data_IF_164437197961
#
_entry.id   IF_164437197961
#
_cell.length_a   1.000
_cell.length_b   1.000
_cell.length_c   1.000
_cell.angle_alpha   90.00
_cell.angle_beta   90.00
_cell.angle_gamma   90.00
#
_symmetry.space_group_name_H-M   'P 1'
#
loop_
_entity.id
_entity.type
_entity.pdbx_description
1 polymer ?
#
# COMPACT_ATOMS: atom_id res chain seq x y z
N UNK A 1 -13.40 -18.75 24.41
CA UNK A 1 -12.44 -17.83 23.61
C UNK A 1 -11.35 -17.00 23.81
N UNK A 2 -10.12 -16.76 23.32
CA UNK A 2 -9.15 -16.30 24.42
C UNK A 2 -9.01 -14.95 24.21
N UNK A 3 -9.17 -14.21 24.77
CA UNK A 3 -9.19 -12.84 24.83
C UNK A 3 -7.43 -11.88 25.33
N UNK A 4 -7.29 -10.97 24.72
CA UNK A 4 -6.01 -10.35 25.18
C UNK A 4 -6.82 -8.70 25.62
N UNK A 5 -6.00 -7.98 26.49
CA UNK A 5 -6.82 -7.04 26.85
C UNK A 5 -5.40 -5.96 27.74
N UNK A 6 -5.16 -5.27 26.69
CA UNK A 6 -4.09 -3.85 27.10
C UNK A 6 -4.48 -2.86 27.41
N UNK A 7 -4.03 -2.06 29.07
CA UNK A 7 -4.50 -1.56 29.78
C UNK A 7 -3.56 -0.39 30.01
N UNK A 8 -3.56 1.22 28.96
CA UNK A 8 -2.50 1.85 29.31
C UNK A 8 -0.75 1.51 29.47
N UNK A 9 -0.26 0.50 28.49
CA UNK A 9 0.72 -0.18 28.68
C UNK A 9 1.53 0.77 28.30
N UNK A 10 3.01 0.98 29.33
CA UNK A 10 4.38 2.18 28.93
C UNK A 10 5.16 1.51 29.19
N UNK A 11 6.34 1.27 28.36
CA UNK A 11 7.70 0.80 28.46
C UNK A 11 8.83 2.29 27.63
N UNK A 12 9.32 2.21 28.59
CA UNK A 12 10.85 3.21 28.26
C UNK A 12 12.24 2.31 28.87
N UNK A 13 12.68 2.17 27.53
CA UNK A 13 14.45 2.14 27.72
C UNK A 13 14.98 3.35 28.21
N UNK A 14 16.44 2.82 28.65
CA UNK A 14 17.12 3.37 29.89
C UNK A 14 17.04 4.87 28.80
N UNK A 15 17.24 5.64 27.79
CA UNK A 15 17.35 6.38 26.56
C UNK A 15 15.94 6.69 25.91
N UNK A 16 15.28 5.84 25.87
CA UNK A 16 13.78 6.22 25.03
C UNK A 16 13.00 5.60 25.49
N UNK A 17 11.64 6.81 25.13
CA UNK A 17 10.19 5.88 25.87
C UNK A 17 9.84 5.12 24.13
N UNK A 18 9.22 3.93 24.24
CA UNK A 18 8.72 2.83 23.63
C UNK A 18 7.63 2.56 23.42
N UNK A 19 6.83 2.84 24.55
CA UNK A 19 5.69 2.76 24.74
C UNK A 19 4.66 4.33 25.28
N UNK A 20 3.69 3.99 24.88
CA UNK A 20 3.22 5.35 25.75
C UNK A 20 1.75 5.46 25.59
N UNK A 21 1.09 4.90 26.91
CA UNK A 21 -0.60 4.72 26.88
C UNK A 21 -1.08 3.73 26.49
N UNK A 22 -0.48 2.84 25.69
CA UNK A 22 -1.37 1.86 24.71
C UNK A 22 -2.58 0.61 25.14
N UNK A 23 -3.63 1.08 24.69
CA UNK A 23 -4.48 0.32 25.07
C UNK A 23 -5.30 -0.46 23.96
N UNK A 24 -5.84 -1.77 24.24
CA UNK A 24 -6.26 -2.49 22.86
C UNK A 24 -6.96 -3.62 23.36
N UNK A 25 -8.03 -3.94 22.80
CA UNK A 25 -8.70 -4.97 22.77
C UNK A 25 -8.47 -6.37 21.64
N UNK A 26 -8.50 -7.93 22.09
CA UNK A 26 -8.21 -8.68 20.76
C UNK A 26 -8.75 -9.94 21.26
N UNK A 27 -9.80 -9.98 20.36
CA UNK A 27 -10.26 -11.30 20.56
C UNK A 27 -9.77 -12.69 19.41
N UNK A 28 -9.92 -13.99 19.80
CA UNK A 28 -9.82 -15.35 19.04
C UNK A 28 -10.35 -15.12 17.67
N UNK A 29 -9.37 -15.77 16.74
CA UNK A 29 -9.91 -16.08 15.50
C UNK A 29 -9.25 -14.91 14.57
N UNK A 30 -8.65 -14.10 15.41
CA UNK A 30 -8.26 -12.30 14.50
C UNK A 30 -6.64 -12.54 14.10
N UNK A 31 -6.53 -12.30 12.96
CA UNK A 31 -4.69 -12.08 12.59
C UNK A 31 -4.94 -10.08 12.50
N UNK A 32 -4.12 -10.02 13.97
CA UNK A 32 -4.01 -8.96 13.96
C UNK A 32 -2.32 -8.02 13.64
N UNK A 33 -2.32 -7.31 12.94
CA UNK A 33 -0.96 -6.70 11.89
C UNK A 33 -0.52 -4.93 12.77
N UNK A 34 0.26 -5.43 13.19
CA UNK A 34 0.69 -4.18 14.10
C UNK A 34 1.54 -3.36 13.00
N UNK A 35 1.66 -2.24 12.74
CA UNK A 35 1.73 -1.39 11.40
C UNK A 35 2.73 0.03 12.05
N UNK A 36 3.58 0.55 11.67
CA UNK A 36 4.14 1.98 11.45
C UNK A 36 5.46 1.47 11.27
N UNK A 37 6.57 3.05 11.67
CA UNK A 37 7.63 3.09 11.22
C UNK A 37 8.58 2.65 11.92
N UNK A 38 9.71 2.45 11.69
CA UNK A 38 10.91 1.63 12.00
C UNK A 38 10.96 2.67 13.84
N UNK A 39 11.12 1.93 15.04
CA UNK A 39 11.41 2.63 16.19
C UNK A 39 9.74 2.76 16.55
N UNK A 40 8.80 2.60 15.97
CA UNK A 40 7.11 3.17 16.21
C UNK A 40 6.89 2.28 17.69
N UNK A 41 7.59 1.39 18.48
CA UNK A 41 7.36 0.17 19.48
C UNK A 41 7.03 -0.99 19.25
N UNK A 42 6.67 -1.46 18.05
CA UNK A 42 6.42 -2.76 17.50
C UNK A 42 6.87 -3.64 18.17
N UNK A 43 7.59 -4.19 18.29
CA UNK A 43 8.74 -5.31 18.73
C UNK A 43 8.62 -5.14 20.20
N UNK A 44 9.05 -3.95 20.55
CA UNK A 44 8.54 -3.63 22.29
C UNK A 44 6.98 -4.18 22.76
N UNK A 45 6.27 -3.93 21.68
CA UNK A 45 4.73 -4.23 22.13
C UNK A 45 4.67 -5.80 22.12
N UNK A 46 4.88 -6.58 21.02
CA UNK A 46 5.55 -7.94 21.18
C UNK A 46 6.28 -8.58 22.16
N UNK A 47 6.82 -8.06 22.82
CA UNK A 47 8.27 -8.48 23.85
C UNK A 47 7.35 -8.18 24.80
N UNK A 48 6.22 -7.17 25.34
CA UNK A 48 5.41 -7.11 26.64
C UNK A 48 4.51 -7.97 26.74
N UNK A 49 3.79 -8.64 25.08
CA UNK A 49 2.85 -9.05 25.33
C UNK A 49 2.95 -10.59 25.73
N UNK A 50 4.60 -10.66 25.20
CA UNK A 50 4.85 -12.16 25.50
C UNK A 50 5.46 -12.66 27.07
N UNK A 51 5.64 -11.22 28.33
CA UNK A 51 5.84 -11.02 29.00
C UNK A 51 7.63 -11.33 29.32
N UNK A 52 8.19 -10.75 28.03
CA UNK A 52 9.52 -11.01 27.89
C UNK A 52 9.94 -9.49 28.72
N UNK A 53 9.05 -8.39 28.39
CA UNK A 53 9.74 -7.14 28.67
C UNK A 53 8.49 -6.76 29.92
N UNK A 54 8.52 -6.37 31.06
CA UNK A 54 7.21 -5.96 32.40
C UNK A 54 6.71 -4.16 31.76
N UNK A 55 5.56 -3.97 31.57
CA UNK A 55 5.05 -2.70 31.53
C UNK A 55 6.00 -1.90 32.35
N UNK A 56 6.23 -1.11 32.16
CA UNK A 56 6.59 0.07 33.76
C UNK A 56 5.38 0.50 34.30
N UNK A 57 4.42 1.08 33.21
CA UNK A 57 2.93 1.35 33.71
C UNK A 57 1.75 0.35 32.88
N UNK A 58 0.88 0.40 33.41
CA UNK A 58 -0.38 -0.36 32.86
C UNK A 58 -0.41 -1.60 33.08
N UNK A 59 -1.05 -2.63 32.10
CA UNK A 59 -1.46 -4.36 32.75
C UNK A 59 -1.39 -4.75 31.69
N UNK A 60 -1.59 -6.09 31.66
CA UNK A 60 -1.91 -7.40 30.12
C UNK A 60 -2.88 -8.29 30.65
N UNK A 61 -3.94 -8.48 30.32
CA UNK A 61 -4.55 -9.41 30.73
C UNK A 61 -4.92 -10.23 29.79
N UNK A 62 -5.32 -11.96 30.17
CA UNK A 62 -5.45 -13.26 29.04
C UNK A 62 -6.53 -13.71 30.34
N UNK A 63 -7.56 -13.55 29.36
CA UNK A 63 -8.92 -13.86 29.76
C UNK A 63 -9.23 -13.40 30.98
N UNK A 64 -8.83 -12.13 31.48
CA UNK A 64 -9.29 -11.51 33.11
C UNK A 64 -8.08 -11.98 33.90
N UNK A 65 -7.21 -12.67 33.56
CA UNK A 65 -6.19 -12.78 34.36
C UNK A 65 -5.09 -11.94 33.73
N UNK A 66 -4.24 -10.92 35.04
CA UNK A 66 -2.98 -10.48 34.88
C UNK A 66 -1.67 -11.36 34.27
N UNK A 67 -1.00 -10.37 33.25
CA UNK A 67 -0.16 -11.15 32.71
C UNK A 67 1.10 -11.57 33.55
N UNK A 68 1.57 -10.86 34.14
CA UNK A 68 2.16 -10.63 35.64
C UNK A 68 2.34 -12.14 36.73
N UNK A 69 0.91 -12.98 36.71
CA UNK A 69 0.31 -13.39 37.73
C UNK A 69 0.73 -15.02 36.99
N UNK A 70 1.29 -15.21 35.70
CA UNK A 70 1.65 -16.62 35.41
C UNK A 70 2.92 -17.14 35.47
N UNK A 71 3.10 -17.82 35.42
CA UNK A 71 4.52 -18.92 35.73
C UNK A 71 5.02 -18.50 34.32
N UNK A 72 6.26 -18.46 33.52
CA UNK A 72 6.91 -19.16 32.87
C UNK A 72 6.49 -19.97 31.72
N UNK A 73 6.34 -21.32 32.54
CA UNK A 73 5.83 -22.84 32.14
C UNK A 73 4.27 -22.51 31.40
N UNK A 74 3.57 -21.86 32.45
CA UNK A 74 1.76 -21.31 31.82
C UNK A 74 2.02 -20.34 30.79
N UNK A 75 2.72 -19.47 30.72
CA UNK A 75 3.02 -18.92 29.75
C UNK A 75 3.68 -19.30 28.34
N UNK A 76 4.33 -20.28 28.28
CA UNK A 76 5.17 -21.18 27.45
C UNK A 76 4.08 -22.54 26.60
N UNK A 77 2.68 -22.31 27.52
CA UNK A 77 1.78 -23.09 26.90
C UNK A 77 0.46 -21.92 26.03
N UNK A 78 0.70 -20.61 26.92
CA UNK A 78 -0.31 -19.70 25.90
C UNK A 78 -0.29 -19.07 24.61
N UNK A 79 1.70 -18.58 25.24
CA UNK A 79 2.06 -17.93 23.61
C UNK A 79 3.44 -18.71 23.38
N UNK A 80 3.41 -18.65 21.62
CA UNK A 80 4.38 -18.34 21.13
C UNK A 80 5.07 -17.43 20.02
N UNK A 81 6.54 -17.74 19.96
CA UNK A 81 7.13 -16.22 19.75
C UNK A 81 8.24 -16.74 18.27
N UNK A 82 7.88 -15.90 16.97
CA UNK A 82 8.74 -15.70 16.04
C UNK A 82 9.26 -14.71 16.26
N UNK A 83 11.10 -14.06 16.47
CA UNK A 83 11.39 -13.17 16.26
C UNK A 83 12.75 -13.30 15.65
N UNK A 84 12.99 -12.05 14.92
CA UNK A 84 14.02 -12.12 13.45
C UNK A 84 15.52 -12.48 14.20
N UNK A 85 15.74 -12.63 15.18
CA UNK A 85 16.92 -13.03 15.41
C UNK A 85 17.35 -14.63 16.37
N UNK A 86 16.16 -15.27 16.63
CA UNK A 86 16.06 -16.18 17.19
C UNK A 86 16.78 -17.56 17.55
N UNK A 87 17.10 -17.94 16.62
CA UNK A 87 17.88 -19.24 15.89
C UNK A 87 19.44 -18.86 16.30
N UNK A 88 20.43 -19.33 17.20
CA UNK A 88 21.89 -19.21 17.01
C UNK A 88 22.14 -21.05 17.10
N UNK A 89 21.40 -22.08 16.66
CA UNK A 89 21.71 -23.58 16.51
C UNK A 89 21.97 -23.99 14.91
N UNK A 90 22.55 -23.58 14.38
CA UNK A 90 23.05 -23.74 12.61
C UNK A 90 23.32 -25.57 12.16
N UNK A 91 23.96 -26.32 13.54
CA UNK A 91 23.62 -27.23 13.06
C UNK A 91 22.45 -29.07 13.53
N UNK A 92 21.61 -28.08 14.29
CA UNK A 92 20.46 -29.46 14.83
C UNK A 92 19.27 -29.80 13.18
N UNK A 93 19.50 -30.71 13.58
CA UNK A 93 18.18 -31.19 12.55
C UNK A 93 16.63 -30.35 12.31
N UNK A 94 15.96 -30.24 11.37
CA UNK A 94 14.65 -29.81 11.28
C UNK A 94 13.94 -29.98 12.67
N UNK A 95 13.86 -31.80 12.64
CA UNK A 95 13.36 -32.86 13.42
C UNK A 95 13.98 -32.05 15.26
N UNK A 96 15.01 -31.75 15.52
CA UNK A 96 15.16 -31.69 16.86
C UNK A 96 14.61 -30.21 17.31
N UNK A 97 14.74 -29.25 16.71
CA UNK A 97 14.05 -27.66 16.16
C UNK A 97 12.72 -28.12 16.48
N UNK A 98 11.75 -28.63 15.68
CA UNK A 98 10.17 -28.65 16.18
C UNK A 98 10.15 -29.37 17.16
N UNK A 99 10.82 -30.70 17.88
CA UNK A 99 11.04 -31.61 19.22
C UNK A 99 11.08 -30.45 20.42
N UNK A 100 11.82 -29.31 20.04
CA UNK A 100 11.40 -27.92 21.26
C UNK A 100 10.39 -27.53 21.59
N UNK A 101 9.14 -27.54 20.29
CA UNK A 101 8.24 -27.15 20.81
C UNK A 101 7.63 -27.57 21.22
N UNK A 102 7.69 -28.85 22.03
CA UNK A 102 6.61 -29.59 22.62
C UNK A 102 7.43 -29.89 24.07
N UNK A 103 8.10 -28.96 24.28
CA UNK A 103 8.77 -28.68 25.85
C UNK A 103 7.60 -28.22 26.80
N UNK A 104 6.88 -27.04 26.68
CA UNK A 104 5.71 -27.08 27.48
C UNK A 104 4.94 -27.85 27.74
N UNK A 105 4.71 -29.21 27.21
CA UNK A 105 3.94 -30.22 27.47
C UNK A 105 4.36 -31.39 28.02
N UNK A 106 5.85 -31.67 28.05
CA UNK A 106 6.60 -32.41 28.49
C UNK A 106 6.61 -32.85 29.96
N UNK A 107 6.87 -33.88 30.22
CA UNK A 107 7.40 -34.40 31.93
C UNK A 107 8.58 -33.63 32.22
N UNK A 108 9.04 -33.73 33.07
CA UNK A 108 10.78 -33.39 33.85
C UNK A 108 11.86 -34.30 33.02
N UNK A 109 11.31 -35.28 32.63
CA UNK A 109 12.30 -35.96 31.45
C UNK A 109 12.39 -35.84 30.43
N UNK A 110 11.57 -34.53 29.87
CA UNK A 110 11.78 -34.16 28.44
C UNK A 110 11.21 -35.18 27.02
N UNK A 111 10.69 -36.18 27.43
CA UNK A 111 10.45 -37.43 26.54
C UNK A 111 8.62 -36.74 25.28
N UNK A 112 9.10 -36.78 24.39
CA UNK A 112 7.76 -37.01 23.10
C UNK A 112 7.38 -38.38 23.65
N UNK A 113 5.69 -37.98 23.14
CA UNK A 113 5.02 -39.05 22.86
C UNK A 113 4.23 -38.92 21.85
N UNK A 114 3.94 -40.24 21.14
CA UNK A 114 3.64 -40.45 20.15
C UNK A 114 1.92 -39.10 19.83
N UNK A 115 1.38 -38.83 20.44
CA UNK A 115 1.04 -37.69 20.00
C UNK A 115 1.84 -35.99 19.83
N UNK A 116 3.06 -36.31 20.07
CA UNK A 116 3.65 -35.35 19.92
C UNK A 116 4.04 -34.86 18.93
N UNK A 117 5.14 -36.22 18.24
CA UNK A 117 5.39 -36.76 17.15
C UNK A 117 4.70 -36.31 15.85
N UNK A 118 2.62 -36.66 16.27
CA UNK A 118 1.75 -36.47 15.06
C UNK A 118 1.48 -35.06 15.12
N UNK A 119 1.78 -34.32 16.14
CA UNK A 119 1.72 -32.45 16.35
C UNK A 119 3.02 -32.30 15.15
N UNK A 120 4.15 -32.34 15.35
CA UNK A 120 5.33 -32.10 14.65
C UNK A 120 5.16 -32.45 13.52
N UNK A 121 4.55 -33.47 12.88
CA UNK A 121 4.37 -34.06 11.38
C UNK A 121 3.01 -32.93 10.78
N UNK A 122 2.12 -32.85 11.49
CA UNK A 122 0.81 -31.82 11.23
C UNK A 122 1.76 -30.49 10.79
N UNK A 123 2.56 -30.06 11.91
CA UNK A 123 2.86 -28.83 11.54
C UNK A 123 3.98 -28.60 10.47
N UNK A 124 4.72 -29.90 9.97
CA UNK A 124 5.54 -29.72 8.61
C UNK A 124 4.64 -29.73 7.88
N UNK A 125 3.99 -30.59 7.68
CA UNK A 125 2.97 -30.76 6.48
C UNK A 125 2.25 -29.07 6.07
N UNK A 126 1.51 -28.61 7.18
CA UNK A 126 1.00 -27.28 6.75
C UNK A 126 2.18 -25.86 5.61
N UNK A 127 3.15 -26.89 6.39
CA UNK A 127 4.08 -25.36 5.25
C UNK A 127 4.75 -25.98 4.21
N UNK A 128 4.35 -27.77 4.07
CA UNK A 128 5.04 -28.18 2.93
C UNK A 128 6.85 -28.36 3.06
N UNK A 129 6.86 -28.50 4.31
CA UNK A 129 8.54 -28.86 4.52
C UNK A 129 8.73 -29.99 5.17
N UNK A 130 7.55 -30.86 5.32
CA UNK A 130 8.45 -32.33 5.43
C UNK A 130 9.26 -32.85 5.51
N UNK A 131 9.26 -33.20 3.63
CA UNK A 131 11.19 -33.76 3.27
C UNK A 131 12.57 -33.15 4.09
N UNK A 132 12.36 -31.76 4.52
CA UNK A 132 13.52 -31.49 5.48
C UNK A 132 13.41 -31.69 6.57
N UNK A 133 12.71 -32.71 7.33
CA UNK A 133 12.56 -33.25 8.70
C UNK A 133 14.15 -33.57 9.08
N UNK A 134 14.71 -34.24 8.12
CA UNK A 134 16.20 -35.03 8.68
C UNK A 134 17.25 -33.65 7.81
N UNK A 135 17.20 -32.87 7.69
CA UNK A 135 18.09 -32.04 7.14
C UNK A 135 18.10 -31.02 8.02
N UNK A 136 20.03 -30.53 7.83
CA UNK A 136 19.97 -29.58 9.46
C UNK A 136 19.90 -28.21 8.39
N UNK A 137 19.36 -27.41 9.93
CA UNK A 137 19.01 -26.18 9.74
C UNK A 137 19.93 -25.28 8.85
N UNK A 138 21.31 -25.04 8.96
CA UNK A 138 22.14 -24.52 8.07
C UNK A 138 21.63 -24.66 6.46
N UNK A 139 21.59 -26.01 6.02
CA UNK A 139 21.64 -26.68 4.61
C UNK A 139 19.94 -25.95 4.12
N UNK A 140 19.21 -24.92 4.53
CA UNK A 140 17.83 -24.87 4.46
C UNK A 140 17.77 -23.26 3.76
N UNK A 141 17.32 -23.01 2.72
CA UNK A 141 16.89 -21.72 2.24
C UNK A 141 16.19 -20.51 3.64
N UNK A 142 16.53 -19.66 3.48
CA UNK A 142 16.12 -18.51 4.23
C UNK A 142 14.60 -18.94 4.44
N UNK A 143 13.81 -18.59 3.27
CA UNK A 143 12.32 -19.05 3.01
C UNK A 143 11.90 -20.32 3.89
N UNK A 144 12.75 -20.93 3.61
CA UNK A 144 12.99 -22.75 4.43
C UNK A 144 12.93 -22.75 6.30
N UNK A 145 13.48 -22.02 6.42
CA UNK A 145 14.20 -21.69 7.60
C UNK A 145 12.80 -21.47 8.52
N UNK A 146 12.33 -20.25 7.73
CA UNK A 146 11.65 -19.15 7.81
C UNK A 146 10.40 -20.14 8.56
N UNK A 147 9.80 -20.76 7.24
CA UNK A 147 8.45 -21.98 7.49
C UNK A 147 9.01 -22.65 8.64
N UNK A 148 9.91 -23.33 8.87
CA UNK A 148 10.51 -24.62 10.33
C UNK A 148 9.97 -23.23 11.23
N UNK A 149 10.45 -22.23 11.55
CA UNK A 149 10.02 -21.50 12.88
C UNK A 149 8.95 -21.29 13.17
N UNK A 150 8.15 -21.01 12.04
CA UNK A 150 6.32 -20.70 12.06
C UNK A 150 6.15 -22.03 12.45
N UNK A 151 5.75 -23.23 11.54
CA UNK A 151 5.84 -24.35 11.94
C UNK A 151 6.20 -24.87 13.58
N UNK A 152 7.43 -24.66 13.75
CA UNK A 152 7.91 -24.88 15.60
C UNK A 152 6.24 -23.61 16.28
N UNK A 153 6.45 -22.92 16.01
CA UNK A 153 5.52 -21.57 16.60
C UNK A 153 4.28 -22.52 17.02
N UNK A 154 4.02 -22.94 15.78
CA UNK A 154 2.36 -23.06 15.83
C UNK A 154 2.31 -24.91 16.40
N UNK A 155 3.63 -25.86 16.37
CA UNK A 155 3.67 -26.72 16.77
C UNK A 155 3.18 -27.06 18.44
N UNK A 156 3.81 -26.12 19.09
CA UNK A 156 3.71 -25.64 20.34
C UNK A 156 2.22 -25.49 20.96
N UNK A 157 1.59 -25.37 19.95
CA UNK A 157 -0.13 -25.15 20.39
C UNK A 157 -0.97 -23.87 21.14
N UNK A 158 -0.20 -22.89 20.68
CA UNK A 158 -0.53 -21.65 21.37
C UNK A 158 -1.91 -21.16 21.35
N UNK A 159 -2.36 -20.47 22.34
CA UNK A 159 -3.45 -19.26 22.41
C UNK A 159 -3.26 -18.33 21.53
N UNK A 160 -2.27 -17.67 22.00
CA UNK A 160 -1.17 -16.63 20.99
C UNK A 160 -0.11 -16.83 20.52
N UNK A 161 -0.03 -16.29 18.90
CA UNK A 161 1.15 -16.61 18.27
C UNK A 161 1.46 -14.78 17.93
N UNK A 162 2.94 -14.94 18.34
CA UNK A 162 3.53 -13.04 18.42
C UNK A 162 4.69 -13.72 17.03
N UNK A 163 4.78 -12.56 16.11
CA UNK A 163 5.40 -12.80 14.81
C UNK A 163 6.24 -11.68 14.93
N UNK A 164 7.48 -11.36 14.97
CA UNK A 164 7.82 -10.39 14.42
C UNK A 164 8.62 -10.40 12.91
N UNK A 165 8.36 -9.62 11.71
CA UNK A 165 8.38 -9.66 10.48
C UNK A 165 8.43 -11.07 10.45
N UNK A 166 7.62 -11.66 10.32
CA UNK A 166 7.20 -13.19 9.28
C UNK A 166 7.71 -13.51 8.16
N UNK A 167 7.33 -12.75 7.70
CA UNK A 167 7.83 -12.62 6.00
C UNK A 167 8.86 -11.78 5.35
N UNK A 168 9.61 -11.24 6.38
CA UNK A 168 10.61 -10.58 6.35
C UNK A 168 12.16 -11.39 5.33
N UNK A 169 12.62 -10.99 4.28
CA UNK A 169 13.75 -11.71 3.73
C UNK A 169 13.00 -12.91 3.08
N UNK A 170 11.88 -13.12 2.57
CA UNK A 170 10.85 -13.91 1.79
C UNK A 170 10.89 -13.29 0.40
N UNK A 171 10.84 -13.89 -0.67
CA UNK A 171 10.18 -13.82 -2.06
C UNK A 171 8.54 -13.69 -2.17
N UNK A 172 7.90 -12.84 -3.09
CA UNK A 172 6.59 -12.17 -2.90
C UNK A 172 5.99 -13.72 -2.82
N UNK A 173 6.18 -14.66 -3.68
CA UNK A 173 5.30 -15.98 -3.44
C UNK A 173 5.33 -16.82 -2.08
N UNK A 174 6.97 -16.84 -1.72
CA UNK A 174 6.73 -17.61 -0.62
C UNK A 174 6.24 -16.31 0.52
N UNK A 175 6.12 -15.12 0.43
CA UNK A 175 5.31 -14.09 1.55
C UNK A 175 3.81 -14.63 1.49
N UNK A 176 3.17 -14.68 0.36
CA UNK A 176 1.71 -15.17 0.32
C UNK A 176 1.29 -16.08 0.88
N UNK A 177 2.54 -17.04 0.55
CA UNK A 177 1.85 -19.01 1.14
C UNK A 177 2.08 -18.87 2.68
N UNK A 178 3.24 -17.94 3.26
CA UNK A 178 3.50 -18.03 5.22
C UNK A 178 2.48 -17.36 5.53
N UNK A 179 1.98 -16.33 4.82
CA UNK A 179 0.76 -15.46 5.63
C UNK A 179 -0.19 -15.87 5.15
N UNK A 180 -0.74 -16.45 4.38
CA UNK A 180 -1.90 -17.41 4.31
C UNK A 180 -2.41 -18.69 5.09
N UNK A 181 -0.91 -19.69 5.28
CA UNK A 181 -1.07 -20.26 5.98
C UNK A 181 -1.46 -20.05 7.43
N UNK A 182 -0.79 -18.66 7.88
CA UNK A 182 -0.89 -18.81 9.20
C UNK A 182 -2.15 -18.06 9.29
N UNK A 183 -2.97 -17.10 8.43
CA UNK A 183 -4.18 -16.72 8.71
C UNK A 183 -5.60 -17.52 8.67
N UNK A 184 -5.50 -18.60 8.13
CA UNK A 184 -5.92 -20.32 7.89
C UNK A 184 -5.90 -20.85 9.45
N UNK A 185 -4.62 -21.38 9.53
CA UNK A 185 -4.35 -21.62 10.92
C UNK A 185 -5.21 -21.11 12.20
N UNK A 186 -4.97 -20.19 11.75
CA UNK A 186 -5.45 -18.45 12.99
C UNK A 186 -6.96 -18.27 12.96
N UNK A 187 -7.32 -18.78 11.66
CA UNK A 187 -8.93 -19.07 12.24
C UNK A 187 -9.67 -20.05 12.27
N UNK A 188 -9.10 -21.50 12.02
CA UNK A 188 -9.33 -22.56 12.32
C UNK A 188 -9.13 -23.35 14.32
N UNK A 189 -8.14 -22.52 14.32
CA UNK A 189 -7.75 -23.22 15.88
C UNK A 189 -8.43 -21.68 16.58
N UNK A 190 -9.01 -20.95 16.17
CA UNK A 190 -9.58 -19.74 17.04
C UNK A 190 -8.21 -19.29 17.89
N UNK A 191 -7.30 -18.85 17.34
CA UNK A 191 -6.19 -18.63 18.32
C UNK A 191 -5.78 -16.92 17.72
N UNK A 192 -5.16 -15.66 18.68
CA UNK A 192 -4.71 -14.13 18.29
C UNK A 192 -3.52 -14.71 17.61
N UNK A 193 -3.55 -14.49 16.73
CA UNK A 193 -2.26 -13.79 16.06
C UNK A 193 -1.60 -12.22 15.87
N UNK A 194 -0.56 -11.98 16.25
CA UNK A 194 -0.25 -10.70 16.19
C UNK A 194 1.09 -10.50 15.38
N UNK A 195 1.03 -9.84 14.45
CA UNK A 195 2.37 -9.85 13.28
C UNK A 195 2.48 -8.57 13.43
N UNK A 196 3.86 -7.92 13.83
CA UNK A 196 4.89 -6.78 13.42
C UNK A 196 5.22 -7.03 11.73
N UNK A 197 4.57 -6.33 11.16
CA UNK A 197 4.39 -6.18 9.56
C UNK A 197 4.89 -5.15 9.16
N UNK A 198 5.96 -4.89 7.83
CA UNK A 198 6.30 -3.49 7.47
C UNK A 198 5.93 -3.44 6.33
N UNK A 199 5.25 -4.16 5.59
CA UNK A 199 4.93 -4.19 3.98
C UNK A 199 2.82 -4.03 4.41
N UNK A 200 2.79 -2.94 4.20
CA UNK A 200 1.23 -2.52 4.49
C UNK A 200 0.37 -3.09 3.60
N UNK A 201 0.54 -3.50 2.13
CA UNK A 201 -0.52 -4.12 1.63
C UNK A 201 -0.22 -5.94 1.64
N UNK A 202 0.94 -6.37 2.74
CA UNK A 202 0.82 -7.56 3.13
C UNK A 202 0.05 -7.53 4.18
N UNK A 203 -0.49 -6.67 5.09
CA UNK A 203 -1.20 -6.33 6.74
C UNK A 203 -2.57 -6.16 6.03
N UNK A 204 -2.74 -5.23 4.72
CA UNK A 204 -4.13 -5.25 4.32
C UNK A 204 -4.57 -6.69 3.66
N UNK A 205 -3.97 -7.62 3.23
CA UNK A 205 -4.19 -8.55 2.30
C UNK A 205 -4.66 -9.80 3.39
N UNK A 206 -3.83 -10.08 4.66
CA UNK A 206 -3.65 -11.10 5.62
C UNK A 206 -4.11 -11.02 6.83
N UNK A 207 -4.51 -9.80 7.28
CA UNK A 207 -5.26 -9.08 8.63
C UNK A 207 -6.03 -8.85 8.58
N UNK A 208 -6.98 -9.11 9.84
CA UNK A 208 -8.24 -8.87 9.99
C UNK A 208 -8.48 -7.51 11.09
N UNK A 209 -7.61 -7.46 11.34
CA UNK A 209 -7.84 -5.97 12.36
C UNK A 209 -6.13 -5.48 12.47
N UNK A 210 -6.21 -4.20 12.65
CA UNK A 210 -5.06 -3.45 12.33
C UNK A 210 -4.41 -2.32 13.77
N UNK A 211 -3.51 -2.62 14.02
CA UNK A 211 -2.92 -1.21 15.18
C UNK A 211 -2.04 -0.29 14.68
N UNK A 212 -2.04 0.40 14.53
CA UNK A 212 -1.06 1.32 13.55
C UNK A 212 -0.25 2.17 14.81
N UNK A 213 1.13 1.91 15.11
CA UNK A 213 1.51 2.53 15.93
C UNK A 213 2.73 3.80 15.28
N UNK A 214 2.59 5.19 16.29
CA UNK A 214 3.70 5.91 15.60
C UNK A 214 4.30 6.32 17.36
N UNK A 215 5.58 6.77 17.12
CA UNK A 215 6.57 7.08 18.54
C UNK A 215 5.51 6.35 19.70
N UNK A 216 5.64 5.12 19.50
CA UNK A 216 5.09 4.40 20.84
C UNK A 216 3.31 4.58 21.49
N UNK A 217 2.73 5.26 20.50
CA UNK A 217 1.21 5.65 20.53
C UNK A 217 0.21 4.39 19.50
N UNK A 218 -0.97 4.41 19.94
CA UNK A 218 -1.87 4.21 18.74
C UNK A 218 -2.26 5.54 18.38
N UNK A 219 -2.00 5.47 17.25
CA UNK A 219 -2.75 6.25 15.99
C UNK A 219 -4.20 6.48 15.38
N UNK A 220 -4.19 4.94 15.64
CA UNK A 220 -5.50 4.18 15.09
C UNK A 220 -5.30 2.46 14.89
N UNK A 221 -6.69 2.31 15.21
CA UNK A 221 -6.78 0.87 15.52
C UNK A 221 -8.50 0.20 15.18
N UNK A 222 -8.27 -0.88 14.37
CA UNK A 222 -9.85 -0.95 14.06
C UNK A 222 -9.72 -1.99 13.01
N UNK A 223 -10.77 -2.22 12.35
CA UNK A 223 -10.91 -2.91 11.21
C UNK A 223 -9.60 -2.85 9.94
N UNK A 224 -9.23 -3.34 8.94
CA UNK A 224 -8.29 -3.17 7.65
C UNK A 224 -8.41 -1.86 7.04
N UNK A 225 -10.18 -1.48 6.87
CA UNK A 225 -11.01 -0.56 5.74
C UNK A 225 -10.78 0.69 7.12
N UNK A 226 -10.93 0.45 7.90
CA UNK A 226 -11.28 2.08 8.87
C UNK A 226 -9.73 2.51 9.48
N UNK A 227 -8.69 1.33 9.81
CA UNK A 227 -6.94 2.05 9.74
C UNK A 227 -6.94 2.48 8.43
N UNK A 228 -6.55 2.02 7.43
CA UNK A 228 -5.74 2.09 5.92
C UNK A 228 -6.27 3.00 4.91
N UNK A 229 -6.19 4.29 6.16
CA UNK A 229 -6.98 5.28 4.84
C UNK A 229 -5.83 6.54 4.34
N UNK A 230 -5.82 7.50 3.48
CA UNK A 230 -4.76 7.66 3.16
C UNK A 230 -3.95 8.80 4.14
N UNK A 231 -5.24 9.62 4.75
CA UNK A 231 -4.88 10.53 6.10
C UNK A 231 -4.17 9.68 7.16
N UNK A 232 -4.37 8.62 7.39
CA UNK A 232 -3.57 7.81 8.62
C UNK A 232 -2.09 7.71 8.31
N UNK A 233 -2.17 6.80 6.79
CA UNK A 233 -0.59 6.95 6.13
C UNK A 233 0.41 7.61 5.93
N UNK A 234 -0.24 8.66 5.35
CA UNK A 234 0.54 9.77 5.51
C UNK A 234 0.65 10.99 7.16
N UNK A 235 -0.17 10.44 7.84
CA UNK A 235 0.07 11.33 9.02
C UNK A 235 1.35 10.31 9.93
N UNK A 236 1.33 8.78 9.57
CA UNK A 236 2.25 8.16 10.42
C UNK A 236 3.35 7.49 9.51
N UNK A 237 3.40 7.62 8.02
CA UNK A 237 4.56 7.27 7.44
C UNK A 237 5.33 8.60 6.69
N UNK A 238 4.56 9.82 6.66
CA UNK A 238 5.10 10.79 6.31
C UNK A 238 5.12 10.96 4.83
N UNK A 239 4.07 10.11 3.97
CA UNK A 239 3.71 9.90 2.78
C UNK A 239 2.63 9.51 2.37
N UNK A 240 2.53 10.69 0.99
CA UNK A 240 0.77 10.79 0.58
C UNK A 240 0.64 9.24 -0.56
N UNK A 241 -0.56 9.17 -0.46
CA UNK A 241 -1.16 7.37 -1.25
C UNK A 241 -2.05 7.44 -1.48
N UNK A 242 -2.48 7.14 -2.44
CA UNK A 242 -4.03 6.36 -3.16
C UNK A 242 -3.97 5.00 -2.43
N UNK A 243 -5.25 5.17 -1.72
CA UNK A 243 -5.67 3.82 -1.12
C UNK A 243 -7.40 3.33 -1.66
N UNK A 244 -6.88 2.42 -2.31
CA UNK A 244 -8.40 1.73 -3.87
C UNK A 244 -8.44 0.37 -3.03
N UNK A 245 -9.94 -0.10 -3.48
CA UNK A 245 -9.97 -1.63 -2.99
C UNK A 245 -9.67 -2.24 -4.85
N UNK A 246 -9.23 -3.48 -4.31
CA UNK A 246 -8.80 -4.11 -5.46
C UNK A 246 -10.20 -4.48 -6.40
N UNK A 247 -10.65 -4.52 -7.69
CA UNK A 247 -11.54 -5.07 -7.87
C UNK A 247 -11.96 -6.94 -7.73
N UNK A 248 -10.55 -7.92 -8.18
CA UNK A 248 -11.13 -9.62 -7.86
C UNK A 248 -11.42 -9.63 -6.38
N UNK A 249 -10.18 -8.82 -5.60
CA UNK A 249 -10.36 -9.47 -3.99
C UNK A 249 -10.76 -8.46 -2.90
N UNK A 250 -11.42 -7.62 -3.56
CA UNK A 250 -12.23 -6.69 -2.44
C UNK A 250 -11.16 -6.24 -1.63
N UNK A 251 -9.91 -6.57 -1.48
CA UNK A 251 -9.19 -6.10 -0.51
C UNK A 251 -8.47 -4.75 -1.02
N UNK A 252 -7.94 -4.02 0.15
CA UNK A 252 -7.69 -2.36 0.06
C UNK A 252 -5.72 -3.14 -0.20
N UNK A 253 -5.82 -1.78 -1.18
CA UNK A 253 -4.05 -2.03 -1.76
C UNK A 253 -3.97 -0.25 -1.74
N UNK A 254 -2.74 0.03 -1.70
CA UNK A 254 -2.22 1.38 -1.00
C UNK A 254 -1.02 1.41 -1.84
N UNK A 255 -0.93 2.69 -2.62
CA UNK A 255 -0.22 2.93 -4.14
C UNK A 255 0.45 4.63 -3.78
N UNK A 256 1.68 4.68 -2.95
CA UNK A 256 2.16 5.66 -2.90
C UNK A 256 2.38 6.80 -4.18
N UNK A 257 2.13 8.33 -3.97
CA UNK A 257 2.08 8.78 -4.73
C UNK A 257 3.57 10.11 -4.60
N UNK A 258 4.17 9.57 -5.41
CA UNK A 258 5.60 10.21 -5.16
C UNK A 258 5.65 12.00 -6.13
N UNK A 259 5.46 12.77 -5.52
CA UNK A 259 5.29 14.10 -5.42
C UNK A 259 5.97 14.72 -4.90
N UNK A 260 6.90 14.82 -4.30
CA UNK A 260 8.31 14.91 -3.36
C UNK A 260 9.08 16.15 -4.68
N UNK A 261 8.85 16.38 -5.83
CA UNK A 261 9.48 16.74 -6.82
C UNK A 261 9.14 18.21 -7.26
N UNK A 262 7.78 18.30 -6.45
CA UNK A 262 7.22 19.70 -7.27
C UNK A 262 7.18 21.10 -5.88
N UNK A 263 7.65 20.67 -5.46
CA UNK A 263 8.15 21.76 -4.18
C UNK A 263 9.29 22.77 -4.27
N UNK A 264 10.48 21.77 -5.22
CA UNK A 264 11.51 22.77 -5.29
C UNK A 264 11.55 22.97 -6.75
N UNK A 265 10.89 23.02 -7.72
CA UNK A 265 11.05 23.67 -8.79
C UNK A 265 10.49 25.08 -8.91
N UNK A 266 10.92 26.04 -9.12
CA UNK A 266 10.60 27.33 -9.71
C UNK A 266 10.05 27.58 -10.45
N UNK A 267 8.82 28.20 -10.18
CA UNK A 267 7.52 28.48 -10.70
C UNK A 267 8.09 29.15 -12.06
N UNK A 268 7.23 28.73 -13.32
CA UNK A 268 7.33 29.71 -14.25
C UNK A 268 6.45 30.45 -14.54
N UNK A 269 6.11 32.06 -14.90
CA UNK A 269 4.83 32.48 -15.49
C UNK A 269 4.33 32.02 -16.65
N UNK A 270 4.42 31.34 -17.17
CA UNK A 270 3.68 30.31 -18.57
C UNK A 270 2.73 29.71 -17.68
N UNK A 271 1.83 30.24 -18.51
CA UNK A 271 0.17 29.14 -18.24
C UNK A 271 0.08 28.45 -19.52
N UNK A 272 -0.45 26.78 -19.29
CA UNK A 272 -0.36 25.74 -20.20
C UNK A 272 -1.85 25.05 -20.03
N UNK A 273 -2.88 25.23 -20.71
CA UNK A 273 -4.55 24.60 -20.90
C UNK A 273 -3.91 23.40 -21.73
N UNK A 274 -4.42 21.96 -20.89
CA UNK A 274 -4.53 20.63 -21.28
C UNK A 274 -5.87 20.50 -21.40
N UNK A 275 -5.83 19.99 -23.34
CA UNK A 275 -6.97 19.35 -23.43
C UNK A 275 -6.77 18.11 -23.73
N UNK A 276 -7.40 17.27 -23.33
CA UNK A 276 -7.05 15.83 -22.84
C UNK A 276 -8.23 14.85 -22.22
N UNK A 277 -8.34 13.87 -22.25
CA UNK A 277 -9.39 12.44 -22.19
C UNK A 277 -8.80 11.31 -22.55
N UNK A 278 -9.20 9.88 -21.55
CA UNK A 278 -9.46 8.55 -22.11
C UNK A 278 -7.74 8.08 -21.87
N UNK A 279 -7.39 9.21 -20.43
CA UNK A 279 -6.17 8.72 -19.68
C UNK A 279 -4.86 9.39 -20.66
N UNK A 280 -4.92 10.02 -21.46
CA UNK A 280 -3.92 10.82 -21.96
C UNK A 280 -3.42 12.37 -21.64
N UNK A 281 -3.70 12.47 -20.53
CA UNK A 281 -3.62 13.95 -20.37
C UNK A 281 -2.92 13.95 -18.34
N UNK A 282 -3.50 12.56 -17.53
CA UNK A 282 -2.14 12.47 -16.55
C UNK A 282 -0.91 12.84 -16.41
N UNK A 283 -0.68 12.14 -17.41
CA UNK A 283 1.04 12.18 -17.39
C UNK A 283 1.53 13.62 -17.62
N UNK A 284 0.99 13.88 -19.02
CA UNK A 284 1.36 15.46 -19.08
C UNK A 284 0.98 16.10 -18.28
N UNK A 285 0.16 16.52 -17.87
CA UNK A 285 0.06 17.68 -16.55
C UNK A 285 1.15 16.86 -15.39
N UNK A 286 1.12 15.88 -14.81
CA UNK A 286 1.88 16.01 -13.75
C UNK A 286 3.83 16.70 -14.77
N UNK A 287 4.05 16.14 -15.76
CA UNK A 287 5.58 16.61 -16.48
C UNK A 287 5.03 18.50 -16.73
N UNK A 288 4.16 18.99 -17.14
CA UNK A 288 4.07 20.48 -17.11
C UNK A 288 4.49 21.06 -15.45
N UNK A 289 3.86 20.51 -14.46
CA UNK A 289 3.89 20.81 -13.16
C UNK A 289 5.81 20.72 -13.07
N UNK A 290 5.85 19.30 -13.14
CA UNK A 290 7.63 19.12 -13.12
C UNK A 290 8.23 20.11 -13.32
N UNK A 291 8.17 21.21 -14.35
CA UNK A 291 8.79 22.09 -15.00
C UNK A 291 8.61 23.01 -14.98
N UNK A 292 7.50 23.35 -13.72
CA UNK A 292 7.26 24.56 -13.07
C UNK A 292 6.21 25.63 -13.94
N UNK A 293 5.19 24.63 -14.95
CA UNK A 293 4.23 25.69 -15.59
C UNK A 293 2.91 25.35 -14.35
N UNK A 294 1.98 26.33 -14.65
CA UNK A 294 0.81 26.79 -14.06
C UNK A 294 0.28 25.57 -15.22
N UNK A 295 -0.87 24.99 -14.23
CA UNK A 295 -1.22 23.88 -15.52
C UNK A 295 -2.80 23.98 -15.26
N UNK A 296 -3.81 24.07 -16.51
CA UNK A 296 -5.19 23.94 -16.01
C UNK A 296 -5.79 22.94 -17.49
N UNK A 297 -6.86 22.49 -17.15
CA UNK A 297 -7.40 21.10 -18.24
C UNK A 297 -8.73 21.69 -18.60
N UNK A 298 -8.90 21.20 -19.99
CA UNK A 298 -10.03 20.99 -20.48
C UNK A 298 -11.53 20.38 -20.22
N UNK A 299 -12.25 20.26 -20.76
CA UNK A 299 -13.64 19.61 -20.06
C UNK A 299 -13.39 18.00 -20.37
N UNK A 300 -13.08 17.54 -19.10
CA UNK A 300 -13.64 16.45 -18.53
C UNK A 300 -14.22 15.65 -17.84
N UNK A 301 -14.75 14.62 -18.05
CA UNK A 301 -15.96 13.75 -17.12
C UNK A 301 -15.41 13.40 -16.32
N UNK A 302 -16.89 13.68 -15.32
CA UNK A 302 -16.16 13.09 -13.82
C UNK A 302 -16.15 11.52 -13.99
N UNK A 303 -14.82 10.78 -13.10
CA UNK A 303 -14.83 9.73 -13.50
C UNK A 303 -13.78 8.98 -14.36
N UNK A 304 -13.14 10.14 -15.33
CA UNK A 304 -11.72 10.11 -16.49
C UNK A 304 -10.91 9.88 -16.05
N UNK A 305 -9.85 8.53 -16.28
CA UNK A 305 -8.68 8.83 -15.78
C UNK A 305 -7.91 10.22 -15.31
N UNK A 306 -8.05 11.09 -16.30
CA UNK A 306 -7.44 12.28 -16.40
C UNK A 306 -8.08 13.37 -15.30
N UNK A 307 -9.57 13.52 -15.44
CA UNK A 307 -10.08 13.93 -14.42
C UNK A 307 -9.68 13.67 -12.83
N UNK A 308 -9.32 12.19 -12.99
CA UNK A 308 -8.67 11.94 -11.34
C UNK A 308 -7.61 12.22 -11.30
N UNK A 309 -6.54 12.68 -12.46
CA UNK A 309 -5.29 12.63 -12.36
C UNK A 309 -5.01 14.39 -12.03
N UNK A 310 -6.08 15.09 -12.89
CA UNK A 310 -5.90 16.20 -12.97
C UNK A 310 -6.31 16.77 -11.34
N UNK A 311 -7.36 15.85 -10.18
CA UNK A 311 -7.62 16.40 -8.84
C UNK A 311 -6.38 16.17 -7.99
N UNK A 312 -5.74 14.71 -8.48
CA UNK A 312 -4.84 14.67 -7.52
C UNK A 312 -3.61 15.79 -7.65
N UNK A 313 -3.23 15.81 -8.90
CA UNK A 313 -2.61 17.48 -9.17
C UNK A 313 -2.52 18.22 -8.55
N UNK A 314 -3.81 18.30 -8.13
CA UNK A 314 -4.36 19.49 -8.07
C UNK A 314 -4.69 20.59 -9.20
N UNK A 315 -4.72 20.07 -10.42
CA UNK A 315 -4.81 20.81 -11.91
C UNK A 315 -6.40 21.46 -11.64
N UNK A 316 -6.58 22.85 -12.08
CA UNK A 316 -8.00 23.52 -12.26
C UNK A 316 -8.63 22.80 -13.57
N UNK A 317 -9.86 22.09 -13.64
CA UNK A 317 -10.48 21.13 -14.58
C UNK A 317 -11.56 21.36 -15.03
N UNK A 318 -12.46 21.74 -15.99
CA UNK A 318 -13.11 22.00 -16.05
C UNK A 318 -14.28 20.39 -16.24
N UNK A 319 -15.26 20.45 -15.79
CA UNK A 319 -15.74 18.90 -15.67
C UNK A 319 -17.13 18.94 -16.32
N UNK A 320 -17.61 17.93 -16.80
CA UNK A 320 -19.45 17.46 -17.18
C UNK A 320 -19.33 16.16 -16.43
N UNK A 321 -20.53 15.82 -16.58
CA UNK A 321 -21.02 14.71 -16.09
C UNK A 321 -20.30 13.39 -16.82
N UNK A 322 -20.68 12.59 -15.83
CA UNK A 322 -20.00 10.41 -16.56
C UNK A 322 -20.79 10.66 -17.45
N UNK A 323 -20.00 10.09 -18.81
CA UNK A 323 -20.64 9.46 -20.04
C UNK A 323 -21.38 10.45 -20.65
N UNK A 324 -21.39 11.68 -20.21
CA UNK A 324 -21.63 12.72 -20.88
C UNK A 324 -21.95 13.60 -22.25
N UNK A 325 -21.88 13.95 -23.20
CA UNK A 325 -20.98 14.87 -24.41
C UNK A 325 -21.07 16.42 -23.84
N UNK A 326 -20.39 16.62 -24.01
CA UNK A 326 -19.38 18.39 -23.72
C UNK A 326 -20.22 19.30 -24.24
N UNK A 327 -20.97 19.71 -23.22
CA UNK A 327 -22.74 20.70 -23.49
C UNK A 327 -21.70 21.98 -24.06
N UNK A 328 -22.55 22.63 -24.63
CA UNK A 328 -22.34 24.24 -25.09
C UNK A 328 -21.49 24.94 -24.21
N UNK A 329 -22.19 24.96 -22.51
CA UNK A 329 -21.87 25.68 -21.13
C UNK A 329 -20.42 25.15 -21.10
N UNK A 330 -19.83 24.25 -21.10
CA UNK A 330 -18.52 23.12 -20.46
C UNK A 330 -18.16 24.15 -21.82
N UNK A 331 -18.23 23.85 -22.92
CA UNK A 331 -17.04 24.27 -24.02
C UNK A 331 -16.88 25.75 -23.91
N UNK A 332 -18.00 26.75 -23.83
CA UNK A 332 -17.60 28.16 -24.10
C UNK A 332 -16.96 28.75 -22.42
N UNK A 333 -16.90 28.09 -21.61
CA UNK A 333 -16.52 27.82 -20.22
C UNK A 333 -14.74 27.63 -20.59
N UNK A 334 -14.50 26.39 -21.44
CA UNK A 334 -13.28 26.02 -21.97
C UNK A 334 -12.43 26.69 -22.83
N UNK A 335 -13.41 27.56 -23.71
CA UNK A 335 -12.90 28.66 -24.77
C UNK A 335 -12.33 30.25 -24.05
N UNK A 336 -12.97 30.17 -22.89
CA UNK A 336 -13.00 31.43 -21.77
C UNK A 336 -11.17 31.36 -21.43
N UNK A 337 -11.06 30.18 -21.04
CA UNK A 337 -10.14 29.65 -19.77
C UNK A 337 -8.85 29.86 -21.05
N UNK A 338 -9.18 29.46 -22.56
CA UNK A 338 -8.05 29.37 -23.41
C UNK A 338 -7.75 30.88 -23.75
N UNK A 339 -8.31 31.31 -23.55
CA UNK A 339 -8.12 32.84 -23.90
C UNK A 339 -6.87 33.37 -22.84
N UNK A 340 -7.11 33.03 -21.63
CA UNK A 340 -6.04 33.75 -20.48
C UNK A 340 -4.48 32.86 -20.37
N UNK A 341 -4.62 31.95 -21.40
CA UNK A 341 -3.07 30.78 -21.31
C UNK A 341 -2.26 31.38 -22.19
N UNK A 342 -0.80 30.89 -22.35
CA UNK A 342 -0.04 31.17 -23.48
C UNK A 342 0.25 29.92 -24.03
N UNK A 343 -0.12 28.82 -23.84
CA UNK A 343 0.14 27.80 -25.03
C UNK A 343 -1.52 26.34 -24.53
N UNK A 344 -1.75 26.07 -25.80
CA UNK A 344 -2.91 25.07 -25.57
C UNK A 344 -2.13 23.57 -25.80
N UNK A 345 -2.00 22.49 -25.36
CA UNK A 345 -1.58 21.06 -25.76
C UNK A 345 -2.49 20.55 -25.93
N UNK A 346 -2.92 19.93 -26.77
CA UNK A 346 -3.86 18.40 -27.25
C UNK A 346 -3.36 17.19 -27.14
N UNK A 347 -3.81 16.34 -26.39
CA UNK A 347 -2.97 15.13 -25.91
C UNK A 347 -3.56 14.18 -27.09
N UNK A 348 -2.62 12.81 -27.07
CA UNK A 348 -3.35 11.68 -27.63
C UNK A 348 -4.39 11.69 -27.68
N UNK A 349 -5.88 12.21 -27.49
CA UNK A 349 -7.30 11.73 -27.39
C UNK A 349 -7.80 11.28 -28.33
N UNK A 350 -8.90 10.00 -28.28
CA UNK A 350 -9.51 9.36 -29.11
C UNK A 350 -10.74 10.16 -29.44
N UNK A 351 -11.17 11.02 -30.38
CA UNK A 351 -12.43 11.59 -30.73
C UNK A 351 -13.90 10.86 -31.01
N UNK A 352 -14.75 10.77 -30.10
CA UNK A 352 -16.18 10.47 -30.31
C UNK A 352 -17.65 11.74 -30.85
N UNK A 353 -18.18 11.25 -30.67
CA UNK A 353 -19.30 12.80 -30.69
C UNK A 353 -19.45 13.39 -30.03
N UNK A 354 -18.92 12.87 -28.56
CA UNK A 354 -19.51 13.36 -26.88
C UNK A 354 -18.21 13.95 -26.71
N UNK A 355 -16.80 14.23 -27.47
CA UNK A 355 -15.94 15.15 -26.69
C UNK A 355 -15.22 15.59 -27.96
N UNK A 356 -15.79 15.51 -29.28
CA UNK A 356 -15.46 16.56 -30.58
C UNK A 356 -15.36 18.00 -29.97
N UNK A 357 -15.73 18.22 -29.56
CA UNK A 357 -15.91 20.12 -28.81
C UNK A 357 -14.44 20.07 -28.18
N UNK A 358 -13.43 19.05 -27.66
CA UNK A 358 -12.33 19.68 -27.23
C UNK A 358 -11.17 19.80 -28.63
N UNK A 359 -11.80 19.23 -29.41
CA UNK A 359 -10.71 19.37 -30.61
C UNK A 359 -11.12 20.81 -31.46
N UNK A 360 -12.21 20.97 -31.82
CA UNK A 360 -12.79 22.20 -32.10
C UNK A 360 -12.34 23.59 -31.21
N UNK A 361 -12.22 23.29 -29.76
CA UNK A 361 -11.31 23.80 -29.18
C UNK A 361 -10.26 24.31 -29.43
N UNK A 362 -9.50 23.22 -29.50
CA UNK A 362 -7.82 23.40 -30.18
C UNK A 362 -7.89 24.32 -31.69
N UNK A 363 -8.71 23.80 -32.49
CA UNK A 363 -8.99 24.54 -33.11
C UNK A 363 -9.06 26.22 -33.39
N UNK A 364 -10.01 26.37 -32.63
CA UNK A 364 -10.54 27.83 -32.21
C UNK A 364 -9.51 28.74 -31.32
N UNK A 365 -8.15 28.06 -30.57
CA UNK A 365 -6.95 28.18 -29.60
C UNK A 365 -6.46 28.84 -31.19
N UNK A 366 -5.90 27.94 -31.92
CA UNK A 366 -5.22 28.54 -32.92
C UNK A 366 -5.78 29.19 -34.28
N UNK A 367 -6.62 29.70 -34.19
CA UNK A 367 -7.53 30.85 -34.97
C UNK A 367 -7.81 31.95 -34.10
N UNK A 368 -7.12 32.05 -32.62
CA UNK A 368 -7.26 33.28 -31.98
C UNK A 368 -5.67 33.57 -31.68
N UNK A 369 -4.71 32.86 -32.52
CA UNK A 369 -3.53 33.05 -32.45
C UNK A 369 -2.98 32.48 -31.15
N UNK A 370 -3.00 31.61 -30.76
CA UNK A 370 -2.70 30.90 -29.35
C UNK A 370 -1.62 29.53 -30.25
N UNK A 371 -0.62 29.59 -29.56
CA UNK A 371 0.21 28.45 -29.64
C UNK A 371 -0.44 27.49 -29.36
N UNK A 372 -0.55 26.25 -30.17
CA UNK A 372 -1.20 24.86 -30.00
C UNK A 372 -0.29 24.10 -30.51
N UNK A 373 0.06 23.07 -29.41
CA UNK A 373 1.05 21.87 -29.80
C UNK A 373 0.16 20.50 -29.51
N UNK A 374 0.10 19.91 -30.69
CA UNK A 374 -0.61 18.48 -30.70
C UNK A 374 0.63 17.47 -30.63
N UNK A 375 -0.07 16.69 -29.58
CA UNK A 375 0.60 14.88 -29.12
C UNK A 375 -0.29 14.45 -30.29
N UNK A 376 1.11 13.45 -31.10
CA UNK A 376 0.37 12.42 -32.06
C UNK A 376 1.30 11.55 -31.72
N UNK A 377 1.06 10.55 -31.35
CA UNK A 377 1.92 9.15 -30.69
C UNK A 377 1.03 8.02 -31.76
N UNK A 378 -0.12 8.30 -31.89
CA UNK A 378 -0.89 7.25 -32.73
C UNK A 378 -1.26 8.15 -34.25
N UNK A 379 -1.75 7.93 -35.35
CA UNK A 379 -2.63 8.11 -36.51
C UNK A 379 -3.87 8.56 -36.06
N UNK A 380 -4.21 9.93 -36.68
CA UNK A 380 -5.78 10.22 -36.21
C UNK A 380 -6.66 9.21 -36.85
N UNK A 381 -6.35 8.13 -37.69
CA UNK A 381 -7.23 7.75 -38.39
C UNK A 381 -7.80 6.37 -37.73
N UNK A 382 -6.31 5.85 -36.60
CA UNK A 382 -6.54 5.34 -35.52
C UNK A 382 -7.49 6.09 -34.22
N UNK A 383 -7.96 7.08 -34.35
CA UNK A 383 -8.52 8.10 -33.15
C UNK A 383 -9.72 8.60 -33.64
N UNK A 384 -10.23 8.37 -34.71
CA UNK A 384 -11.42 9.17 -35.10
C UNK A 384 -12.96 7.94 -35.17
N UNK A 385 -13.57 8.04 -34.13
CA UNK A 385 -14.86 7.18 -34.03
C UNK A 385 -16.13 7.97 -34.43
N UNK A 386 -15.65 9.87 -35.39
CA UNK A 386 -16.65 10.35 -35.70
C UNK A 386 -17.06 10.48 -37.18
N UNK A 387 -16.44 9.18 -37.57
CA UNK A 387 -16.80 8.79 -39.34
C UNK A 387 -16.08 10.38 -40.11
N UNK A 388 -15.04 10.46 -39.87
CA UNK A 388 -14.18 11.68 -40.85
C UNK A 388 -14.08 13.23 -40.35
N UNK A 389 -15.10 13.18 -39.18
CA UNK A 389 -15.16 14.86 -38.41
C UNK A 389 -13.81 15.02 -37.84
N UNK A 390 -13.29 14.45 -36.99
CA UNK A 390 -12.16 14.66 -36.03
C UNK A 390 -11.39 14.56 -37.18
N UNK A 391 -11.11 13.97 -38.10
CA UNK A 391 -10.13 13.75 -39.29
C UNK A 391 -9.75 15.18 -39.82
N UNK A 392 -10.71 15.78 -40.46
CA UNK A 392 -10.93 17.01 -40.84
C UNK A 392 -10.27 18.33 -40.18
N UNK A 393 -11.18 18.08 -38.81
CA UNK A 393 -10.56 19.27 -37.69
C UNK A 393 -9.06 18.99 -37.31
N UNK A 394 -8.62 17.25 -37.36
CA UNK A 394 -6.97 17.86 -37.22
C UNK A 394 -6.56 18.09 -38.43
N UNK A 395 -6.88 17.55 -39.39
CA UNK A 395 -6.48 18.54 -40.75
C UNK A 395 -6.45 20.03 -40.84
N UNK A 396 -7.06 20.87 -40.25
CA UNK A 396 -7.32 22.08 -40.24
C UNK A 396 -5.94 22.65 -39.03
N UNK A 397 -5.73 21.56 -38.05
CA UNK A 397 -5.00 22.33 -37.26
C UNK A 397 -3.52 22.10 -38.14
N UNK A 398 -3.22 21.23 -38.45
CA UNK A 398 -1.90 20.81 -39.73
C UNK A 398 -2.09 21.92 -40.68
N UNK A 399 -2.97 22.27 -41.28
CA UNK A 399 -2.99 23.47 -42.34
C UNK A 399 -2.67 25.41 -41.82
N UNK A 400 -3.25 25.29 -40.42
CA UNK A 400 -2.79 26.34 -39.57
C UNK A 400 -2.23 26.49 -38.91
N UNK A 401 -0.90 25.78 -38.97
CA UNK A 401 -0.10 25.61 -38.18
C UNK A 401 0.62 25.18 -36.64
N UNK A 402 -0.10 24.18 -36.46
CA UNK A 402 -0.19 23.78 -35.16
C UNK A 402 0.99 22.84 -34.79
N UNK A 403 1.37 22.41 -33.84
CA UNK A 403 2.98 22.41 -33.73
C UNK A 403 3.14 20.75 -33.30
N UNK A 404 3.25 19.67 -34.07
CA UNK A 404 3.01 18.43 -34.08
C UNK A 404 4.07 17.96 -32.99
N UNK A 405 4.21 16.83 -32.44
CA UNK A 405 5.07 16.32 -31.39
C UNK A 405 4.95 14.75 -31.38
N UNK A 406 5.82 13.99 -31.47
CA UNK A 406 5.68 12.20 -31.79
C UNK A 406 6.25 12.21 -29.60
N UNK A 407 6.72 12.97 -29.07
CA UNK A 407 6.87 12.54 -27.45
C UNK A 407 6.93 13.55 -26.75
N UNK A 408 5.93 13.73 -25.62
CA UNK A 408 5.85 14.89 -24.64
C UNK A 408 7.28 15.51 -24.41
N UNK A 409 8.27 14.87 -24.10
CA UNK A 409 9.45 15.16 -23.72
C UNK A 409 9.93 16.63 -24.19
N UNK A 410 9.05 16.96 -25.35
CA UNK A 410 9.49 18.01 -26.51
C UNK A 410 9.22 19.19 -26.06
N UNK A 411 8.12 19.02 -25.30
CA UNK A 411 6.76 19.64 -25.24
C UNK A 411 7.79 21.08 -24.33
N UNK A 412 8.40 21.05 -23.25
CA UNK A 412 9.13 21.98 -22.49
C UNK A 412 10.30 22.88 -23.01
N UNK A 413 10.51 22.09 -24.25
CA UNK A 413 11.80 23.46 -25.02
C UNK A 413 10.81 24.15 -25.85
N UNK A 414 9.77 23.30 -26.37
CA UNK A 414 8.79 24.06 -27.48
C UNK A 414 7.99 25.70 -26.58
N UNK A 415 7.60 25.16 -25.79
CA UNK A 415 7.07 26.30 -24.71
C UNK A 415 8.02 27.38 -24.24
N UNK A 416 9.24 26.87 -24.10
CA UNK A 416 10.31 28.24 -23.96
C UNK A 416 10.74 28.84 -24.96
N UNK A 417 10.50 28.21 -26.25
CA UNK A 417 10.55 29.37 -27.22
C UNK A 417 9.86 30.39 -27.43
N UNK A 418 8.16 29.68 -27.10
CA UNK A 418 7.65 30.75 -27.10
C UNK A 418 7.68 32.27 -26.65
N UNK A 419 8.69 32.20 -25.33
CA UNK A 419 8.53 33.63 -24.71
C UNK A 419 10.05 34.38 -25.38
N UNK A 420 10.57 33.82 -25.76
CA UNK A 420 12.00 34.25 -26.75
C UNK A 420 11.48 34.78 -28.34
N UNK A 421 10.11 34.83 -28.64
CA UNK A 421 9.66 35.36 -30.04
C UNK A 421 8.51 36.83 -29.46
#
# INVERSE_FOLDING_TARGET
MVKIEIEKVSFNYKSAKALEGVTARIEGGSFVGLLGPNGSGKTTLLKCLSGLLKPKIGSIYINGKNLNSFSKSELAKIFSTVFTNAIETPQMEVFDIMATARYPWTSWLGTLNPKDINIINEALEKFEIKDFIARRFNELSDGQKQKVLIAKALAQEPKVLLLDEPAAHLDIKHQIEVLGTIKKITKEKNLITIGALHDINLAALFCDFIILLNKGKIVSMGPVDSVLTSENIEKVFNIRVIVKKHPITNSIYIMPICTQEFKTVQPKTITVHVICGGGTGSFLMKMLLEHGYKVTAGVLNILDTDYEGACMLGVDVIVEAPFSPITNESHEVNLKKIDDVDAVILSNIPFGYGNIKNLEASVTALKKGKTVIVVENNSIEERDFTGGIAKALYKELKEKGAIFVNDYNQIPQIIEKIKKA
#
